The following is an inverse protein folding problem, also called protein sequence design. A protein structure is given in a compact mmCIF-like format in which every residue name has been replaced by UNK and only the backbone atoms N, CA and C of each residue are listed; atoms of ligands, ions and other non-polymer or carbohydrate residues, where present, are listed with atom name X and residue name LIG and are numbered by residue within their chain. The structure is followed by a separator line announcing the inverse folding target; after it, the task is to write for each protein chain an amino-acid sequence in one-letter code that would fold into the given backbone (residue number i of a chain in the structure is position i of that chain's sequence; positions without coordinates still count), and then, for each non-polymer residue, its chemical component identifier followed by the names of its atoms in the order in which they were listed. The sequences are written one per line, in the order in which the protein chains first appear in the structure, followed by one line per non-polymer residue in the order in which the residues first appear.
data_IF_706668278657
#
_entry.id   IF_706668278657
#
_cell.length_a   1.000
_cell.length_b   1.000
_cell.length_c   1.000
_cell.angle_alpha   90.00
_cell.angle_beta   90.00
_cell.angle_gamma   90.00
#
_symmetry.space_group_name_H-M   'P 1'
#
loop_
_entity.id
_entity.type
_entity.pdbx_description
1 polymer ?
#
# COMPACT_ATOMS: atom_id res chain seq x y z
N UNK A 1 26.61 -16.82 28.90
CA UNK A 1 26.21 -16.03 29.48
C UNK A 1 25.13 -14.82 28.92
N UNK A 2 24.15 -14.40 29.01
CA UNK A 2 23.88 -12.81 28.59
C UNK A 2 24.41 -11.54 28.70
N UNK A 3 24.53 -10.96 27.73
CA UNK A 3 25.68 -9.89 27.69
C UNK A 3 24.64 -8.61 28.54
N UNK A 4 25.36 -8.08 28.94
CA UNK A 4 24.45 -6.14 30.04
C UNK A 4 23.39 -5.96 29.30
N UNK A 5 23.81 -5.61 27.87
CA UNK A 5 22.68 -4.92 26.48
C UNK A 5 21.89 -6.26 26.77
N UNK A 6 21.54 -7.49 26.61
CA UNK A 6 20.40 -8.03 26.43
C UNK A 6 19.48 -7.64 27.94
N UNK A 7 20.58 -8.30 29.00
CA UNK A 7 19.64 -7.89 30.32
C UNK A 7 18.97 -6.46 30.12
N UNK A 8 19.55 -5.38 29.61
CA UNK A 8 18.84 -4.04 29.77
C UNK A 8 17.60 -3.70 29.42
N UNK A 9 18.11 -4.76 27.37
CA UNK A 9 16.99 -4.56 26.47
C UNK A 9 15.71 -5.47 27.31
N UNK A 10 15.78 -6.35 28.23
CA UNK A 10 15.14 -7.46 28.69
C UNK A 10 13.98 -6.77 29.97
N UNK A 11 14.98 -6.12 30.96
CA UNK A 11 14.41 -5.04 32.11
C UNK A 11 13.46 -4.02 31.51
N UNK A 12 13.96 -3.19 30.56
CA UNK A 12 13.91 -2.16 30.71
C UNK A 12 13.61 -2.07 28.84
N UNK A 13 12.68 -3.00 28.07
CA UNK A 13 12.27 -2.66 26.88
C UNK A 13 11.50 -1.51 26.62
N UNK A 14 12.16 -1.23 24.71
CA UNK A 14 11.79 0.10 24.18
C UNK A 14 10.82 -0.19 23.75
N UNK A 15 10.16 1.01 23.03
CA UNK A 15 8.98 1.19 21.87
C UNK A 15 7.97 -0.63 22.35
N UNK A 16 7.17 -0.88 23.36
CA UNK A 16 6.58 -2.21 23.65
C UNK A 16 5.17 -1.19 23.67
N UNK A 17 4.54 -2.26 22.77
CA UNK A 17 3.02 -1.74 22.94
C UNK A 17 2.22 -1.65 21.15
N UNK A 18 0.64 -1.43 20.87
CA UNK A 18 0.62 -1.59 19.72
C UNK A 18 0.51 -0.34 18.99
N UNK A 19 0.47 0.04 17.94
CA UNK A 19 0.14 1.17 16.93
C UNK A 19 -1.33 1.13 16.73
N UNK A 20 -2.54 1.43 16.91
CA UNK A 20 -3.72 1.08 16.52
C UNK A 20 -4.44 1.64 14.77
N UNK A 21 -3.62 2.26 14.44
CA UNK A 21 -3.55 2.63 12.90
C UNK A 21 -2.33 2.16 12.34
N UNK A 22 -1.46 1.38 12.41
CA UNK A 22 -0.30 0.76 11.61
C UNK A 22 -0.48 0.57 10.07
N UNK A 23 1.02 1.17 9.37
CA UNK A 23 0.06 1.29 8.42
C UNK A 23 1.18 0.07 7.62
N UNK A 24 1.73 -1.13 8.51
CA UNK A 24 1.82 -2.14 8.28
C UNK A 24 2.10 -3.01 9.74
N UNK A 25 1.55 -4.26 9.64
CA UNK A 25 1.65 -5.35 10.41
C UNK A 25 2.15 -6.88 10.12
N UNK A 26 3.04 -7.03 10.85
CA UNK A 26 4.19 -8.26 11.08
C UNK A 26 3.87 -9.44 11.71
N UNK A 27 3.67 -10.63 11.67
CA UNK A 27 3.54 -11.17 12.78
C UNK A 27 4.10 -12.51 12.65
N UNK A 28 5.11 -13.60 13.06
CA UNK A 28 5.84 -14.32 13.09
C UNK A 28 6.00 -15.04 14.39
N UNK A 29 5.90 -16.51 14.26
CA UNK A 29 5.86 -17.27 15.75
C UNK A 29 7.08 -18.51 15.10
N UNK A 30 7.29 -19.26 15.82
CA UNK A 30 8.04 -20.40 16.14
C UNK A 30 7.62 -21.32 16.76
N UNK A 31 6.95 -22.74 16.48
CA UNK A 31 6.35 -23.81 16.66
C UNK A 31 6.85 -24.99 17.73
N UNK A 32 8.37 -24.02 17.82
CA UNK A 32 9.28 -25.16 18.19
C UNK A 32 9.79 -24.78 19.74
N UNK A 33 9.61 -23.65 19.94
CA UNK A 33 9.94 -22.98 21.34
C UNK A 33 8.69 -22.14 21.60
N UNK A 34 8.21 -21.20 21.14
CA UNK A 34 6.35 -21.26 20.92
C UNK A 34 6.62 -19.85 21.34
N UNK A 35 7.68 -18.69 20.61
CA UNK A 35 8.30 -17.62 20.70
C UNK A 35 7.02 -17.01 19.46
N UNK A 36 6.64 -16.10 19.83
CA UNK A 36 5.73 -15.67 18.99
C UNK A 36 5.73 -13.91 19.23
N UNK A 37 6.07 -12.90 18.10
CA UNK A 37 6.84 -11.54 17.60
C UNK A 37 5.56 -10.91 16.88
N UNK A 38 4.89 -9.71 17.22
CA UNK A 38 4.36 -8.79 16.32
C UNK A 38 4.81 -7.24 16.15
N UNK A 39 5.12 -6.93 15.27
CA UNK A 39 5.52 -5.51 14.88
C UNK A 39 4.48 -4.83 13.86
N UNK A 40 4.48 -3.61 14.23
CA UNK A 40 3.57 -2.80 13.93
C UNK A 40 4.52 -1.40 13.62
N UNK A 41 4.51 -1.06 12.58
CA UNK A 41 5.41 -0.07 11.62
C UNK A 41 4.78 1.20 11.41
N UNK A 42 4.95 2.72 11.66
CA UNK A 42 4.07 3.86 10.79
C UNK A 42 5.54 4.16 10.25
N UNK A 43 4.97 4.33 8.28
CA UNK A 43 6.02 4.79 7.75
C UNK A 43 5.21 6.31 7.06
N UNK A 44 6.50 7.06 6.89
CA UNK A 44 6.06 8.89 6.07
C UNK A 44 7.62 8.45 5.46
N UNK A 45 7.08 9.21 4.57
CA UNK A 45 8.37 9.57 3.26
C UNK A 45 9.50 8.40 3.21
N UNK A 46 8.69 7.39 2.93
CA UNK A 46 9.64 5.62 2.64
C UNK A 46 10.67 5.39 4.62
N UNK A 47 10.53 6.18 5.46
CA UNK A 47 10.82 5.91 6.53
C UNK A 47 9.96 5.73 7.61
N UNK A 48 10.93 4.53 8.64
CA UNK A 48 9.65 4.04 10.00
C UNK A 48 10.07 5.34 10.97
N UNK A 49 8.80 6.01 11.05
CA UNK A 49 8.52 6.98 11.84
C UNK A 49 8.05 6.45 13.56
N UNK A 50 7.90 5.61 13.53
CA UNK A 50 7.57 4.80 14.47
C UNK A 50 7.74 3.21 14.32
N UNK A 51 7.79 2.67 15.15
CA UNK A 51 8.03 1.30 15.02
C UNK A 51 7.72 0.41 17.06
N UNK A 52 6.65 -0.47 17.15
CA UNK A 52 6.32 -0.97 18.14
C UNK A 52 6.13 -2.65 18.25
N UNK A 53 6.46 -3.05 19.32
CA UNK A 53 6.23 -4.47 19.03
C UNK A 53 5.14 -4.98 20.09
N UNK A 54 4.92 -6.17 20.40
CA UNK A 54 4.24 -7.16 20.88
C UNK A 54 5.22 -8.22 20.63
N UNK A 55 5.65 -8.95 22.05
CA UNK A 55 5.83 -10.56 21.64
C UNK A 55 5.24 -11.26 22.89
N UNK A 56 5.29 -12.40 22.82
CA UNK A 56 5.26 -13.49 23.90
C UNK A 56 6.37 -14.33 23.61
N UNK A 57 7.02 -14.61 24.66
CA UNK A 57 8.21 -15.31 24.63
C UNK A 57 9.42 -15.55 25.27
N UNK A 58 10.56 -16.19 25.70
CA UNK A 58 12.09 -15.72 26.29
C UNK A 58 12.34 -14.65 26.86
N UNK A 59 13.00 -14.16 27.52
CA UNK A 59 13.55 -13.12 27.61
C UNK A 59 14.49 -12.52 26.68
N UNK A 60 15.01 -13.07 26.07
CA UNK A 60 15.98 -13.07 24.86
C UNK A 60 14.98 -12.81 23.43
N UNK A 61 13.58 -13.27 23.51
CA UNK A 61 13.11 -12.85 22.36
C UNK A 61 12.10 -11.45 22.69
N UNK A 62 12.53 -10.68 24.06
CA UNK A 62 11.96 -9.27 24.54
C UNK A 62 12.98 -8.63 24.41
N UNK A 63 14.12 -8.97 24.80
CA UNK A 63 15.52 -8.01 24.37
C UNK A 63 15.84 -7.77 23.10
N UNK A 64 15.60 -9.22 21.58
CA UNK A 64 15.89 -8.91 20.66
C UNK A 64 14.75 -8.10 20.05
N UNK A 65 13.22 -8.42 20.24
CA UNK A 65 12.31 -7.52 19.81
C UNK A 65 11.95 -5.99 20.25
N UNK A 66 12.87 -5.77 21.33
CA UNK A 66 13.46 -4.28 22.05
C UNK A 66 14.53 -3.91 20.81
N UNK A 67 15.51 -4.28 20.73
CA UNK A 67 17.09 -4.26 19.78
C UNK A 67 16.32 -3.44 18.64
N UNK A 68 15.37 -4.50 17.88
CA UNK A 68 14.79 -4.26 16.80
C UNK A 68 13.86 -3.29 16.60
N UNK A 69 13.40 -2.97 17.15
CA UNK A 69 12.77 -1.71 17.35
C UNK A 69 13.12 -0.24 17.75
N UNK A 70 14.12 -0.68 17.92
CA UNK A 70 15.16 0.84 18.41
C UNK A 70 16.45 0.89 17.17
N UNK A 71 16.54 -0.14 16.62
CA UNK A 71 17.38 0.17 15.38
C UNK A 71 16.71 0.44 13.96
N UNK A 72 15.41 -0.21 14.15
CA UNK A 72 14.89 0.00 12.77
C UNK A 72 14.06 1.81 12.85
N UNK A 73 14.09 2.12 13.69
CA UNK A 73 13.50 3.63 14.30
C UNK A 73 13.82 4.46 13.58
N UNK A 74 13.43 5.16 11.84
CA UNK A 74 14.15 6.59 11.72
C UNK A 74 14.97 5.75 9.89
N UNK A 75 15.22 4.49 10.19
CA UNK A 75 15.71 3.98 8.87
C UNK A 75 14.76 3.85 7.45
N UNK A 76 15.32 3.67 6.71
CA UNK A 76 14.56 3.87 5.48
C UNK A 76 13.93 2.16 5.18
N UNK A 77 12.70 1.83 4.58
CA UNK A 77 12.55 0.82 4.37
C UNK A 77 13.34 -0.27 3.97
N UNK A 78 13.92 0.48 2.62
CA UNK A 78 15.13 -0.49 2.31
C UNK A 78 16.51 -1.10 3.07
N UNK A 79 17.14 0.16 4.26
CA UNK A 79 17.78 0.20 5.50
C UNK A 79 17.13 -1.32 6.21
N UNK A 80 16.23 -1.07 6.88
CA UNK A 80 15.59 -1.80 7.49
C UNK A 80 15.02 -3.01 7.04
N UNK A 81 15.25 -3.30 5.74
CA UNK A 81 15.26 -5.01 5.36
C UNK A 81 16.60 -5.53 5.04
N UNK A 82 17.27 -4.81 5.54
CA UNK A 82 18.80 -5.30 5.39
C UNK A 82 19.27 -5.84 6.93
N UNK A 83 18.42 -5.46 8.21
CA UNK A 83 18.60 -6.09 9.35
C UNK A 83 18.57 -7.36 9.68
N UNK A 84 19.96 -7.81 9.63
CA UNK A 84 19.65 -9.07 9.95
C UNK A 84 19.58 -9.88 11.47
N UNK A 85 19.54 -11.21 11.18
CA UNK A 85 20.11 -11.71 12.48
C UNK A 85 21.31 -11.53 13.54
N UNK A 86 22.31 -11.57 12.29
CA UNK A 86 24.02 -11.32 12.75
C UNK A 86 24.04 -10.22 13.11
N UNK A 87 23.36 -9.10 12.52
CA UNK A 87 23.52 -7.65 12.85
C UNK A 87 23.18 -7.22 14.18
N UNK A 88 21.93 -7.99 14.47
CA UNK A 88 21.31 -8.05 15.66
C UNK A 88 21.56 -8.64 17.29
N UNK A 89 22.59 -9.39 16.77
CA UNK A 89 22.81 -10.46 17.79
C UNK A 89 24.39 -9.69 17.97
N UNK A 90 25.41 -9.24 17.20
CA UNK A 90 26.23 -8.10 17.73
C UNK A 90 25.57 -7.08 17.91
N UNK A 91 24.94 -6.08 18.12
CA UNK A 91 24.28 -5.08 18.47
C UNK A 91 24.45 -5.02 19.95
N UNK A 92 23.42 -6.34 19.85
CA UNK A 92 23.23 -6.85 21.49
C UNK A 92 24.40 -7.44 22.31
N UNK A 93 25.74 -7.36 21.52
CA UNK A 93 26.92 -7.95 22.59
C UNK A 93 27.16 -9.23 22.31
N UNK A 94 26.70 -10.29 21.38
CA UNK A 94 26.46 -11.20 21.25
C UNK A 94 25.09 -12.37 22.08
N UNK A 95 24.90 -13.02 21.40
CA UNK A 95 23.74 -13.90 21.84
C UNK A 95 24.42 -15.33 21.98
N UNK A 96 23.79 -16.51 22.73
CA UNK A 96 24.37 -17.81 22.86
C UNK A 96 24.10 -18.24 21.73
N UNK A 97 24.71 -19.32 21.20
CA UNK A 97 24.42 -20.22 20.01
C UNK A 97 22.94 -21.15 20.36
N UNK A 98 22.81 -21.14 21.00
CA UNK A 98 21.16 -21.81 21.58
C UNK A 98 19.96 -20.32 20.97
N UNK A 99 20.43 -19.34 21.25
CA UNK A 99 19.18 -18.60 21.18
C UNK A 99 19.21 -17.50 19.85
N UNK A 100 20.38 -18.16 18.93
CA UNK A 100 20.04 -17.19 17.98
C UNK A 100 19.11 -16.93 17.01
N UNK A 101 18.13 -18.49 16.95
CA UNK A 101 17.01 -18.32 16.75
C UNK A 101 15.69 -17.37 16.89
N UNK A 102 15.87 -17.16 17.99
CA UNK A 102 14.88 -15.63 18.50
C UNK A 102 15.09 -13.83 18.02
N UNK A 103 16.65 -14.06 17.38
CA UNK A 103 17.31 -13.39 16.65
C UNK A 103 16.68 -13.27 15.13
N UNK A 104 16.82 -14.37 14.80
CA UNK A 104 15.77 -14.52 13.29
C UNK A 104 14.55 -13.72 13.39
N UNK A 105 13.39 -14.81 14.73
CA UNK A 105 12.39 -14.54 14.82
C UNK A 105 11.72 -12.50 14.38
N UNK A 106 13.20 -11.95 14.99
CA UNK A 106 12.83 -10.39 15.19
C UNK A 106 12.99 -9.83 14.04
N UNK A 107 14.17 -10.17 13.18
CA UNK A 107 14.39 -9.78 11.88
C UNK A 107 13.14 -10.01 11.23
N UNK A 108 12.79 -11.70 11.06
CA UNK A 108 11.29 -11.82 10.20
C UNK A 108 10.35 -11.48 10.23
N UNK A 109 10.19 -10.60 11.44
CA UNK A 109 8.87 -9.83 12.16
C UNK A 109 8.77 -8.52 11.55
N UNK A 110 9.74 -7.82 11.48
CA UNK A 110 10.01 -6.39 11.06
C UNK A 110 9.83 -6.74 9.60
N UNK A 111 10.57 -7.77 8.99
CA UNK A 111 10.22 -7.91 7.17
C UNK A 111 8.90 -8.15 6.99
N UNK A 112 8.25 -8.78 7.64
CA UNK A 112 6.44 -9.20 7.15
C UNK A 112 5.90 -7.30 7.60
N UNK A 113 5.67 -7.01 8.63
CA UNK A 113 5.52 -6.02 8.64
C UNK A 113 5.93 -4.68 7.82
N UNK A 114 6.73 -4.54 7.00
CA UNK A 114 7.54 -4.03 5.61
C UNK A 114 6.71 -4.55 4.49
N UNK A 115 6.42 -5.45 4.54
CA UNK A 115 5.94 -6.19 3.19
C UNK A 115 4.24 -6.10 3.10
N UNK A 116 3.62 -6.29 4.32
CA UNK A 116 2.16 -5.69 4.67
C UNK A 116 2.48 -4.74 4.24
N UNK A 117 2.94 -3.45 4.60
CA UNK A 117 3.00 -2.10 4.29
C UNK A 117 2.68 -1.67 2.67
N UNK A 118 3.96 -2.99 2.25
CA UNK A 118 3.75 -2.46 0.79
C UNK A 118 2.83 -2.80 -0.11
N UNK A 119 2.92 -4.01 0.40
CA UNK A 119 1.17 -4.96 -0.65
C UNK A 119 -0.15 -3.86 -0.12
N UNK A 120 -0.20 -3.12 1.32
CA UNK A 120 -1.31 -2.36 1.39
C UNK A 120 -1.47 -1.49 0.28
N UNK A 121 0.33 -0.48 -0.13
CA UNK A 121 0.23 0.33 -0.64
C UNK A 121 -0.01 -0.16 -2.35
N UNK A 122 0.52 -1.60 -2.65
CA UNK A 122 0.31 -1.76 -4.30
C UNK A 122 -0.96 -1.54 -4.20
N UNK A 123 -1.90 -2.84 -3.50
CA UNK A 123 -3.69 -2.38 -3.74
C UNK A 123 -4.13 -1.08 -3.43
N UNK A 124 -3.41 0.07 -2.67
CA UNK A 124 -4.11 1.39 -2.96
C UNK A 124 -3.66 2.02 -4.41
N UNK A 125 -2.81 1.89 -4.79
CA UNK A 125 -2.41 1.96 -6.09
C UNK A 125 -3.48 1.49 -6.99
N UNK A 126 -3.23 0.66 -7.78
CA UNK A 126 -4.51 -0.04 -7.86
C UNK A 126 -6.39 0.00 -8.25
N UNK A 127 -6.24 0.64 -6.71
CA UNK A 127 -7.93 0.67 -6.51
C UNK A 127 -8.19 2.28 -7.28
N UNK A 128 -6.68 3.05 -6.63
CA UNK A 128 -7.26 4.19 -7.36
C UNK A 128 -6.97 4.34 -9.26
N UNK A 129 -5.81 3.34 -9.49
CA UNK A 129 -6.32 3.32 -11.31
C UNK A 129 -7.30 3.24 -11.60
N UNK A 130 -8.19 1.88 -10.87
CA UNK A 130 -9.27 1.83 -11.72
C UNK A 130 -10.61 2.66 -11.14
N UNK A 131 -10.43 3.43 -9.91
CA UNK A 131 -11.69 4.50 -9.83
C UNK A 131 -11.36 5.86 -10.93
N UNK A 132 -10.18 5.52 -11.64
CA UNK A 132 -9.55 6.71 -12.26
C UNK A 132 -10.52 6.41 -13.73
N UNK A 133 -10.18 5.26 -14.07
CA UNK A 133 -10.40 4.22 -15.54
C UNK A 133 -11.92 4.56 -15.36
N UNK A 134 -13.04 4.26 -14.65
CA UNK A 134 -14.04 4.36 -14.32
C UNK A 134 -14.90 5.67 -14.12
N UNK A 135 -14.01 6.80 -13.66
CA UNK A 135 -14.37 8.24 -13.13
C UNK A 135 -14.17 8.76 -15.47
N UNK A 136 -13.45 8.11 -15.95
CA UNK A 136 -13.32 8.30 -17.17
C UNK A 136 -14.14 8.09 -18.16
N UNK A 137 -14.97 6.68 -17.97
CA UNK A 137 -15.52 6.34 -18.42
C UNK A 137 -16.78 6.53 -18.20
N UNK A 138 -16.89 7.16 -17.16
CA UNK A 138 -18.62 7.92 -16.95
C UNK A 138 -18.51 9.10 -17.44
N UNK A 139 -17.62 10.01 -17.25
CA UNK A 139 -17.39 11.30 -18.12
C UNK A 139 -17.50 10.93 -19.43
N UNK A 140 -17.30 10.32 -20.37
CA UNK A 140 -17.15 9.77 -21.62
C UNK A 140 -18.34 9.45 -22.18
N UNK A 141 -19.24 8.66 -21.25
CA UNK A 141 -20.79 8.29 -21.35
C UNK A 141 -21.39 9.40 -21.21
N UNK A 142 -21.40 10.38 -19.72
CA UNK A 142 -21.88 11.57 -20.12
C UNK A 142 -21.90 12.77 -21.11
N UNK A 143 -20.67 12.73 -21.95
CA UNK A 143 -19.84 13.34 -23.09
C UNK A 143 -21.02 13.19 -24.07
N UNK A 144 -21.40 11.85 -24.32
CA UNK A 144 -22.05 11.13 -25.32
C UNK A 144 -23.50 11.66 -25.50
N UNK A 145 -24.21 12.22 -24.36
CA UNK A 145 -25.31 12.83 -24.62
C UNK A 145 -25.65 14.08 -24.54
N UNK A 146 -24.41 14.72 -25.01
CA UNK A 146 -24.87 16.59 -25.23
C UNK A 146 -24.53 16.63 -27.02
N UNK A 147 -25.62 17.42 -27.56
CA UNK A 147 -25.64 18.11 -29.24
C UNK A 147 -24.38 18.66 -29.33
N UNK A 148 -23.49 18.07 -30.47
CA UNK A 148 -21.84 19.04 -30.28
C UNK A 148 -22.13 20.21 -31.52
N UNK A 149 -23.58 21.13 -32.11
CA UNK A 149 -23.72 22.38 -32.57
C UNK A 149 -24.36 22.88 -31.65
N UNK A 150 -24.81 22.29 -30.12
CA UNK A 150 -25.17 23.26 -29.15
C UNK A 150 -24.91 23.01 -27.94
N UNK A 151 -24.85 22.29 -27.87
CA UNK A 151 -24.21 21.71 -26.36
C UNK A 151 -25.12 21.76 -25.67
N UNK A 152 -26.45 21.40 -25.92
CA UNK A 152 -27.75 20.57 -25.16
C UNK A 152 -27.39 19.20 -25.08
N UNK A 153 -28.04 18.61 -23.80
CA UNK A 153 -28.81 17.36 -24.17
C UNK A 153 -29.46 16.83 -24.64
N UNK A 154 -29.09 15.64 -24.99
CA UNK A 154 -29.87 14.87 -26.15
C UNK A 154 -30.93 14.40 -25.09
N UNK A 155 -31.96 14.42 -24.81
CA UNK A 155 -32.80 14.05 -23.79
C UNK A 155 -33.49 12.57 -24.94
N UNK A 156 -33.32 11.49 -24.90
CA UNK A 156 -34.71 10.53 -25.15
C UNK A 156 -34.78 10.31 -26.58
N UNK A 157 -35.07 11.08 -27.17
CA UNK A 157 -35.00 10.79 -28.97
C UNK A 157 -33.76 10.44 -29.66
N UNK A 158 -34.07 9.12 -29.79
CA UNK A 158 -32.41 8.46 -30.76
C UNK A 158 -32.20 9.36 -32.08
N UNK A 159 -31.38 9.85 -32.35
CA UNK A 159 -30.95 10.69 -33.39
C UNK A 159 -31.97 11.99 -34.20
N UNK A 160 -32.49 12.67 -32.80
CA UNK A 160 -32.99 14.39 -32.51
C UNK A 160 -32.26 15.01 -31.36
N UNK A 161 -32.00 16.22 -31.65
CA UNK A 161 -31.69 17.25 -30.64
C UNK A 161 -32.62 17.97 -30.49
N UNK A 162 -33.32 17.92 -29.30
CA UNK A 162 -34.78 19.13 -29.27
C UNK A 162 -34.41 20.48 -29.14
N UNK A 163 -32.96 20.51 -28.83
CA UNK A 163 -32.65 21.97 -28.09
C UNK A 163 -32.32 23.01 -29.37
N UNK A 164 -31.46 22.39 -30.55
CA UNK A 164 -31.30 23.06 -31.78
C UNK A 164 -32.13 22.50 -33.32
N UNK A 165 -32.89 21.20 -33.17
CA UNK A 165 -34.23 21.03 -34.14
C UNK A 165 -33.15 19.96 -35.26
N UNK A 166 -32.52 19.51 -35.37
CA UNK A 166 -31.10 18.71 -36.08
C UNK A 166 -31.25 17.20 -35.62
N UNK A 167 -31.39 16.43 -36.41
CA UNK A 167 -31.43 14.90 -36.64
C UNK A 167 -29.65 14.66 -36.71
N UNK A 168 -29.61 13.79 -36.06
CA UNK A 168 -28.26 13.25 -35.34
C UNK A 168 -28.04 12.26 -36.26
N UNK A 169 -26.29 11.29 -35.99
CA UNK A 169 -26.26 9.73 -36.77
C UNK A 169 -24.66 9.66 -35.82
N UNK A 170 -24.61 8.71 -35.11
CA UNK A 170 -23.65 7.84 -34.53
C UNK A 170 -22.66 7.79 -35.17
N UNK A 171 -21.46 8.39 -35.39
CA UNK A 171 -20.32 8.09 -35.99
C UNK A 171 -20.05 6.29 -36.11
N UNK A 172 -20.03 5.54 -37.33
CA UNK A 172 -19.18 4.47 -37.12
C UNK A 172 -18.23 3.89 -36.67
N UNK A 173 -17.53 4.99 -37.04
CA UNK A 173 -15.79 5.13 -36.61
C UNK A 173 -15.09 5.88 -35.20
N UNK A 174 -16.09 6.35 -34.38
CA UNK A 174 -16.07 7.39 -33.25
C UNK A 174 -16.85 6.88 -31.95
N UNK A 175 -17.84 6.78 -32.60
CA UNK A 175 -19.49 6.53 -32.04
C UNK A 175 -19.93 7.85 -31.37
N UNK A 176 -19.18 9.00 -31.70
CA UNK A 176 -19.58 10.67 -31.48
C UNK A 176 -21.05 10.92 -32.21
N UNK A 177 -22.01 11.58 -31.47
CA UNK A 177 -23.12 11.72 -32.74
C UNK A 177 -22.51 12.75 -33.91
N UNK A 178 -22.75 13.24 -34.88
CA UNK A 178 -22.76 14.03 -35.87
C UNK A 178 -24.15 14.45 -36.83
N UNK A 179 -23.99 15.39 -37.60
CA UNK A 179 -25.59 15.74 -38.27
C UNK A 179 -25.57 15.11 -39.40
N UNK A 180 -26.53 14.07 -39.20
CA UNK A 180 -27.45 13.60 -40.53
C UNK A 180 -27.17 14.43 -41.99
N UNK A 181 -26.74 13.66 -42.64
CA UNK A 181 -26.25 14.56 -44.40
C UNK A 181 -24.86 15.19 -44.16
N UNK A 182 -23.94 15.44 -43.48
CA UNK A 182 -22.93 15.85 -43.79
C UNK A 182 -22.18 14.57 -44.31
N UNK A 183 -21.02 14.87 -45.33
CA UNK A 183 -20.35 13.66 -46.12
C UNK A 183 -18.89 13.20 -44.95
N UNK A 184 -18.73 14.17 -43.85
CA UNK A 184 -17.34 13.95 -42.75
C UNK A 184 -17.92 13.99 -41.56
N UNK A 185 -17.26 13.38 -40.36
CA UNK A 185 -17.88 13.52 -39.09
C UNK A 185 -16.94 14.52 -38.41
N UNK A 186 -17.60 15.59 -37.57
CA UNK A 186 -16.86 16.97 -37.14
C UNK A 186 -16.28 16.46 -36.13
N UNK A 187 -15.94 15.33 -35.51
CA UNK A 187 -15.28 14.70 -33.89
C UNK A 187 -14.12 13.91 -34.84
N UNK A 188 -14.19 13.49 -35.46
CA UNK A 188 -12.60 11.81 -35.85
C UNK A 188 -12.17 12.78 -37.36
N UNK A 189 -12.94 13.54 -38.07
CA UNK A 189 -12.85 13.49 -40.05
C UNK A 189 -13.20 12.46 -40.79
N UNK A 190 -13.46 11.25 -40.50
CA UNK A 190 -13.63 9.99 -41.40
C UNK A 190 -14.67 10.11 -42.13
N UNK A 191 -14.90 9.84 -43.40
CA UNK A 191 -16.34 9.65 -44.11
C UNK A 191 -17.35 9.07 -43.29
N UNK A 192 -18.59 9.80 -43.81
CA UNK A 192 -20.22 9.23 -42.78
C UNK A 192 -20.69 8.07 -43.79
#
# INVERSE_FOLDING_TARGET
MYSEKVMEHFQNPRNVGKIEDADGIGQVGNPVCGDMMTFYIKVKDNRLVDVKFQTFGCGAAIAVSSMVSEMAKGMTLEEALQITNEKIAEELGGLPKNKLHCSNLGADALHAAIMDYKKKQEAKMKEAEIIKEKAEAEAREEAACCCPYCEGPIEGLENYCTHCQIELVACPHCGHYTRKGESTCINCGANL
#
